data_IF_741046224636
#
_entry.id   IF_741046224636
#
_cell.length_a   1.000
_cell.length_b   1.000
_cell.length_c   1.000
_cell.angle_alpha   90.00
_cell.angle_beta   90.00
_cell.angle_gamma   90.00
#
_symmetry.space_group_name_H-M   'P 1'
#
loop_
_entity.id
_entity.type
_entity.pdbx_description
1 polymer ?
#
# COMPACT_ATOMS: atom_id res chain seq x y z
N UNK A 1 -16.18 -1.75 9.28
CA UNK A 1 -15.98 -1.01 10.86
C UNK A 1 -15.94 -2.26 11.39
N UNK A 2 -16.90 -3.72 11.59
CA UNK A 2 -17.38 -4.68 12.87
C UNK A 2 -16.18 -5.49 12.16
N UNK A 3 -15.77 -6.18 11.57
CA UNK A 3 -13.78 -6.59 11.38
C UNK A 3 -12.81 -6.52 11.95
N UNK A 4 -12.92 -5.16 11.60
CA UNK A 4 -11.49 -4.02 12.29
C UNK A 4 -11.89 -4.05 14.15
N UNK A 5 -13.20 -3.68 14.10
CA UNK A 5 -13.13 -3.75 15.91
C UNK A 5 -13.49 -5.42 16.01
N UNK A 6 -14.06 -6.41 15.57
CA UNK A 6 -13.25 -7.94 16.08
C UNK A 6 -11.66 -8.06 16.19
N UNK A 7 -10.89 -7.43 15.14
CA UNK A 7 -9.41 -7.62 15.27
C UNK A 7 -8.96 -7.45 16.39
N UNK A 8 -9.44 -5.95 16.85
CA UNK A 8 -8.73 -4.98 18.07
C UNK A 8 -9.29 -5.56 19.40
N UNK A 9 -10.86 -5.93 19.06
CA UNK A 9 -11.20 -6.62 20.51
C UNK A 9 -10.67 -8.01 21.44
N UNK A 10 -10.42 -8.39 19.75
CA UNK A 10 -9.29 -10.17 20.24
C UNK A 10 -7.89 -9.70 20.77
N UNK A 11 -7.05 -8.58 20.79
CA UNK A 11 -5.99 -8.91 20.92
C UNK A 11 -5.91 -8.50 22.40
N UNK A 12 -4.92 -9.10 23.14
CA UNK A 12 -4.61 -9.18 24.55
C UNK A 12 -3.35 -8.15 24.82
N UNK A 13 -3.74 -7.03 25.85
CA UNK A 13 -2.55 -5.93 25.95
C UNK A 13 -1.52 -6.63 27.00
N UNK A 14 -0.30 -6.90 26.76
CA UNK A 14 1.19 -6.89 27.85
C UNK A 14 1.16 -5.18 28.06
N UNK A 15 0.68 -5.25 29.48
CA UNK A 15 0.94 -3.90 30.53
C UNK A 15 2.54 -4.10 30.78
N UNK A 16 3.36 -5.38 30.90
CA UNK A 16 4.66 -5.07 30.98
C UNK A 16 5.86 -4.77 29.92
N UNK A 17 5.24 -5.60 28.78
CA UNK A 17 5.67 -5.02 27.53
C UNK A 17 6.07 -3.38 27.48
N UNK A 18 7.48 -3.08 26.72
CA UNK A 18 8.12 -1.84 26.15
C UNK A 18 6.74 -1.43 25.39
N UNK A 19 6.77 -0.45 24.88
CA UNK A 19 6.09 0.00 23.36
C UNK A 19 7.36 -0.36 22.32
N UNK A 20 7.19 -0.82 21.53
CA UNK A 20 7.88 -1.10 19.91
C UNK A 20 7.93 -0.50 19.22
N UNK A 21 9.11 0.13 18.73
CA UNK A 21 9.15 1.76 18.05
C UNK A 21 8.42 1.80 16.88
N UNK A 22 8.50 0.26 16.17
CA UNK A 22 7.07 0.58 15.05
C UNK A 22 5.73 0.78 15.86
N UNK A 23 5.59 0.45 16.66
CA UNK A 23 3.91 0.65 17.22
C UNK A 23 4.47 2.22 17.54
N UNK A 24 4.92 2.85 18.37
CA UNK A 24 5.55 4.48 18.58
C UNK A 24 5.07 5.21 17.61
N UNK A 25 5.80 4.94 16.21
CA UNK A 25 5.77 5.46 15.15
C UNK A 25 4.45 5.34 14.57
N UNK A 26 3.74 4.19 14.10
CA UNK A 26 2.38 4.02 13.60
C UNK A 26 1.37 5.36 14.29
N UNK A 27 1.27 4.92 16.00
CA UNK A 27 0.64 5.79 16.63
C UNK A 27 0.71 7.17 16.48
N UNK A 28 2.20 7.90 16.52
CA UNK A 28 2.45 9.28 16.27
C UNK A 28 1.76 9.61 15.10
N UNK A 29 2.12 9.05 13.88
CA UNK A 29 1.55 9.26 12.60
C UNK A 29 0.26 8.93 12.72
N UNK A 30 -0.85 8.33 13.00
CA UNK A 30 -2.35 8.12 12.76
C UNK A 30 -3.20 8.93 13.54
N UNK A 31 -2.13 9.53 14.41
CA UNK A 31 -2.39 11.03 15.78
C UNK A 31 -2.70 12.00 14.87
N UNK A 32 -1.75 12.23 13.91
CA UNK A 32 -1.48 13.36 12.87
C UNK A 32 -2.61 13.63 11.86
N UNK A 33 -2.61 12.14 11.29
CA UNK A 33 -3.51 11.72 10.17
C UNK A 33 -5.37 11.93 11.20
N UNK A 34 -5.17 11.73 11.96
CA UNK A 34 -6.70 11.84 13.04
C UNK A 34 -6.65 13.06 12.81
N UNK A 35 -5.69 14.10 13.19
CA UNK A 35 -6.04 15.59 13.67
C UNK A 35 -6.63 16.11 12.40
N UNK A 36 -5.86 15.97 11.25
CA UNK A 36 -5.79 16.66 10.15
C UNK A 36 -7.35 16.56 9.40
N UNK A 37 -7.73 15.32 9.45
CA UNK A 37 -9.00 14.46 8.78
C UNK A 37 -10.13 15.30 9.52
N UNK A 38 -10.03 15.37 10.91
CA UNK A 38 -11.25 16.05 11.93
C UNK A 38 -11.13 17.66 11.63
N UNK A 39 -9.98 18.65 11.26
CA UNK A 39 -10.29 19.64 10.72
C UNK A 39 -10.84 19.46 9.34
N UNK A 40 -10.27 19.20 8.67
CA UNK A 40 -11.30 18.91 7.46
C UNK A 40 -12.94 18.64 7.48
N UNK A 41 -12.96 17.51 8.27
CA UNK A 41 -14.48 17.63 8.45
C UNK A 41 -15.40 18.25 9.09
N UNK A 42 -14.73 18.85 10.21
CA UNK A 42 -14.76 19.60 10.63
C UNK A 42 -16.01 20.92 9.96
N UNK A 43 -14.85 21.52 9.30
CA UNK A 43 -14.68 22.56 7.94
C UNK A 43 -15.58 22.41 6.98
N UNK A 44 -15.47 21.19 6.64
CA UNK A 44 -16.92 20.53 5.82
C UNK A 44 -18.17 20.94 5.91
N UNK A 45 -18.42 20.04 7.62
CA UNK A 45 -19.79 20.17 8.17
C UNK A 45 -20.16 21.68 8.57
N UNK A 46 -18.96 22.86 8.99
CA UNK A 46 -18.94 24.11 9.33
C UNK A 46 -20.06 24.59 7.25
N UNK A 47 -19.55 24.05 6.13
CA UNK A 47 -19.98 24.76 5.09
C UNK A 47 -20.56 23.78 4.34
N UNK A 48 -21.52 23.07 5.41
CA UNK A 48 -22.52 22.33 4.83
C UNK A 48 -22.24 21.16 3.74
N UNK A 49 -21.08 20.50 2.91
CA UNK A 49 -20.38 20.29 2.58
C UNK A 49 -20.37 18.49 3.21
N UNK A 50 -21.53 18.24 3.31
CA UNK A 50 -21.67 16.70 3.51
C UNK A 50 -21.29 15.32 3.19
N UNK A 51 -21.29 15.34 1.82
CA UNK A 51 -20.57 14.22 1.20
C UNK A 51 -19.10 14.61 1.11
N UNK A 52 -18.43 15.99 1.14
CA UNK A 52 -17.15 15.52 1.23
C UNK A 52 -16.46 15.20 2.91
N UNK A 53 -17.27 15.72 3.89
CA UNK A 53 -17.10 15.27 5.13
C UNK A 53 -17.24 14.03 5.35
N UNK A 54 -18.04 12.63 4.59
CA UNK A 54 -18.22 11.60 4.59
C UNK A 54 -17.03 11.09 3.84
N UNK A 55 -16.51 11.52 2.84
CA UNK A 55 -15.36 10.81 1.66
C UNK A 55 -14.42 10.92 2.74
N UNK A 56 -13.93 12.19 3.35
CA UNK A 56 -13.20 11.77 4.19
C UNK A 56 -12.68 11.00 5.54
N UNK A 57 -14.31 10.86 6.31
CA UNK A 57 -14.65 10.26 7.23
C UNK A 57 -14.19 8.66 6.56
N UNK A 58 -14.51 8.53 5.90
CA UNK A 58 -14.16 7.12 5.11
C UNK A 58 -13.05 6.66 5.04
N UNK A 59 -12.08 7.37 4.03
CA UNK A 59 -11.02 7.25 3.96
C UNK A 59 -9.88 7.37 4.99
N UNK A 60 -10.47 8.17 5.64
CA UNK A 60 -9.74 7.87 7.48
C UNK A 60 -9.59 6.27 7.76
N UNK A 61 -11.09 5.97 7.84
CA UNK A 61 -11.33 4.67 9.02
C UNK A 61 -10.68 3.41 7.50
N UNK A 62 -11.16 3.86 6.42
CA UNK A 62 -10.93 2.39 5.46
C UNK A 62 -9.41 2.31 4.79
N UNK A 63 -8.90 3.57 4.56
CA UNK A 63 -7.61 3.62 4.21
C UNK A 63 -6.29 3.48 5.04
N UNK A 64 -6.83 4.62 5.49
CA UNK A 64 -5.68 5.36 6.59
C UNK A 64 -5.93 3.97 7.90
N UNK A 65 -7.00 4.26 8.97
CA UNK A 65 -7.23 3.20 10.02
C UNK A 65 -6.59 1.72 10.10
N UNK A 66 -7.96 1.08 8.93
CA UNK A 66 -7.86 0.25 9.05
C UNK A 66 -6.90 -0.61 7.91
N UNK A 67 -6.78 -0.09 6.77
CA UNK A 67 -6.02 -0.53 5.78
C UNK A 67 -4.25 -0.01 5.80
N UNK A 68 -4.15 0.63 6.78
CA UNK A 68 -2.38 0.90 7.39
C UNK A 68 -2.23 0.65 8.57
N UNK A 69 -2.94 1.55 9.65
CA UNK A 69 -2.69 1.55 10.69
C UNK A 69 -2.87 0.19 11.78
N UNK A 70 -3.61 -0.51 11.11
CA UNK A 70 -3.89 -1.68 12.13
C UNK A 70 -3.17 -2.34 11.34
N UNK A 71 -2.46 -2.53 10.41
CA UNK A 71 -1.37 -3.43 9.46
C UNK A 71 -0.53 -3.08 10.20
N UNK A 72 -0.04 -2.15 10.58
CA UNK A 72 1.47 -1.40 10.94
C UNK A 72 1.49 -2.08 12.55
N UNK A 73 0.37 -1.85 13.56
CA UNK A 73 0.34 -2.26 14.72
C UNK A 73 0.14 -3.62 15.12
N UNK A 74 -0.93 -4.30 14.13
CA UNK A 74 -1.30 -6.09 15.01
C UNK A 74 -0.32 -6.54 15.21
N UNK A 75 -0.01 -7.45 16.24
CA UNK A 75 0.73 -8.39 16.29
C UNK A 75 0.54 -9.39 15.96
N UNK A 76 1.61 -10.07 16.29
CA UNK A 76 1.74 -11.23 15.30
C UNK A 76 0.51 -12.43 16.18
N UNK A 77 -0.02 -13.23 15.19
CA UNK A 77 -1.09 -14.27 15.32
C UNK A 77 -0.91 -14.81 17.03
N UNK A 78 -1.56 -14.72 18.02
CA UNK A 78 -1.56 -15.04 19.27
C UNK A 78 -0.53 -14.55 20.11
N UNK A 79 0.42 -13.57 19.72
CA UNK A 79 0.86 -12.92 20.63
C UNK A 79 0.17 -11.19 21.31
N UNK A 80 0.74 -11.30 22.38
CA UNK A 80 0.08 -9.80 22.85
C UNK A 80 0.34 -8.50 22.53
N UNK A 81 -0.13 -7.44 22.13
CA UNK A 81 0.28 -6.02 21.79
C UNK A 81 0.36 -5.44 23.42
N UNK A 82 1.87 -4.44 23.22
CA UNK A 82 2.26 -3.24 24.27
C UNK A 82 0.72 -2.72 24.58
N UNK A 83 0.48 -2.43 25.61
CA UNK A 83 -0.65 -1.86 26.81
C UNK A 83 -1.02 -0.22 26.09
N UNK A 84 0.40 0.25 26.17
CA UNK A 84 0.16 1.95 25.13
C UNK A 84 -0.40 2.19 24.04
N UNK A 85 -0.12 0.80 23.04
CA UNK A 85 -0.38 0.88 21.30
C UNK A 85 -2.16 0.59 21.40
N UNK A 86 -1.99 -0.74 22.58
CA UNK A 86 -3.78 -1.16 22.56
C UNK A 86 -4.63 0.01 23.15
N UNK A 87 -4.01 0.86 24.55
CA UNK A 87 -4.62 1.97 24.32
C UNK A 87 -4.99 3.43 23.35
N UNK A 88 -4.21 3.28 22.93
CA UNK A 88 -3.76 3.85 21.82
C UNK A 88 -4.96 4.06 20.69
N UNK A 89 -4.58 2.85 20.41
CA UNK A 89 -6.01 2.25 19.37
C UNK A 89 -7.30 1.70 19.79
N UNK A 90 -7.78 1.90 20.63
CA UNK A 90 -9.02 2.00 21.48
C UNK A 90 -9.85 3.26 21.20
N UNK A 91 -8.51 4.33 21.67
CA UNK A 91 -8.66 5.61 21.74
C UNK A 91 -9.34 6.30 20.64
N UNK A 92 -8.23 5.59 19.14
CA UNK A 92 -8.33 6.01 17.72
C UNK A 92 -10.01 5.73 17.90
N UNK A 93 -10.45 4.06 18.29
CA UNK A 93 -11.66 3.43 17.64
C UNK A 93 -13.05 4.39 18.23
N UNK A 94 -12.46 4.88 19.40
CA UNK A 94 -13.90 5.55 19.62
C UNK A 94 -14.07 7.15 18.76
N UNK A 95 -12.92 7.43 19.02
CA UNK A 95 -12.69 8.94 17.90
C UNK A 95 -14.00 8.89 16.76
N UNK A 96 -13.08 7.55 15.85
CA UNK A 96 -13.60 7.22 14.49
C UNK A 96 -15.06 7.01 14.82
N UNK A 97 -15.63 5.96 15.77
CA UNK A 97 -17.16 6.00 15.88
C UNK A 97 -17.86 6.84 15.94
N UNK A 98 -17.51 8.39 16.84
CA UNK A 98 -18.23 8.94 16.60
C UNK A 98 -17.83 10.23 15.54
N UNK A 99 -16.68 9.83 14.65
CA UNK A 99 -17.30 10.67 13.12
C UNK A 99 -18.07 10.16 12.56
N UNK A 100 -18.24 8.39 12.31
CA UNK A 100 -18.75 8.14 11.39
C UNK A 100 -20.18 7.83 11.51
N UNK A 101 -20.55 8.24 13.00
CA UNK A 101 -21.89 8.01 13.31
C UNK A 101 -23.14 8.78 12.87
N UNK A 102 -22.98 10.20 12.71
CA UNK A 102 -23.90 10.44 12.01
C UNK A 102 -23.89 10.19 10.39
N UNK A 103 -23.51 9.33 9.55
CA UNK A 103 -23.69 8.18 8.31
C UNK A 103 -23.81 7.06 8.69
N UNK A 104 -23.22 6.41 9.84
CA UNK A 104 -23.88 5.03 9.85
C UNK A 104 -24.00 5.06 11.72
N UNK A 105 -25.39 5.31 12.11
CA UNK A 105 -25.84 5.77 13.20
C UNK A 105 -25.71 4.08 14.08
N UNK A 106 -26.40 2.87 13.61
CA UNK A 106 -26.88 2.05 14.18
C UNK A 106 -25.33 1.15 14.53
N UNK A 107 -24.52 0.95 13.59
CA UNK A 107 -22.90 -0.04 14.26
C UNK A 107 -22.53 0.74 15.05
N UNK A 108 -22.14 2.32 14.39
CA UNK A 108 -21.45 3.17 15.61
C UNK A 108 -21.38 3.05 17.12
N UNK A 109 -23.18 3.17 17.16
CA UNK A 109 -23.51 2.65 18.81
C UNK A 109 -22.90 1.44 19.24
N UNK A 110 -23.59 0.55 18.20
CA UNK A 110 -23.02 -0.66 19.31
C UNK A 110 -22.08 -0.91 19.75
N UNK A 111 -21.00 -0.71 18.32
CA UNK A 111 -19.32 -0.87 18.44
C UNK A 111 -19.36 0.30 19.83
N UNK A 112 -19.41 1.48 19.98
CA UNK A 112 -19.06 2.21 20.92
C UNK A 112 -19.57 2.03 22.42
N UNK A 113 -20.61 1.12 22.63
CA UNK A 113 -20.87 0.62 23.55
C UNK A 113 -20.40 -0.35 24.15
N UNK A 114 -19.66 -1.48 23.19
CA UNK A 114 -19.17 -2.48 23.44
C UNK A 114 -17.48 -1.97 24.12
N UNK A 115 -17.08 -0.85 23.22
CA UNK A 115 -15.41 -0.35 23.58
C UNK A 115 -14.93 -0.14 24.60
N UNK A 116 -15.97 0.13 25.39
CA UNK A 116 -15.77 0.83 26.99
C UNK A 116 -16.79 0.37 27.93
N UNK A 117 -16.98 0.45 29.16
CA UNK A 117 -18.33 0.75 29.98
C UNK A 117 -18.82 1.76 30.03
N UNK A 118 -19.54 2.05 29.50
CA UNK A 118 -20.81 3.24 29.78
C UNK A 118 -21.81 3.20 30.74
N UNK A 119 -22.62 4.52 31.09
CA UNK A 119 -23.38 4.70 32.05
C UNK A 119 -24.68 4.11 31.15
N UNK A 120 -25.76 3.53 31.98
CA UNK A 120 -27.04 3.38 31.40
C UNK A 120 -27.51 4.74 30.80
N UNK A 121 -28.45 4.62 29.84
CA UNK A 121 -28.72 5.82 28.85
C UNK A 121 -27.56 6.55 28.06
N UNK A 122 -26.56 6.28 28.31
CA UNK A 122 -25.23 6.92 27.63
C UNK A 122 -24.88 6.28 26.14
N UNK A 123 -25.03 7.22 25.11
CA UNK A 123 -25.29 7.23 23.80
C UNK A 123 -24.12 8.12 23.41
N UNK A 124 -23.97 7.02 22.08
CA UNK A 124 -23.08 8.16 21.05
C UNK A 124 -23.72 9.55 20.21
N UNK A 125 -25.04 9.00 20.36
CA UNK A 125 -25.47 10.38 19.90
C UNK A 125 -25.46 11.90 20.33
N UNK A 126 -24.77 12.14 21.39
CA UNK A 126 -24.73 13.04 22.74
C UNK A 126 -23.30 13.30 22.70
N UNK A 127 -22.51 12.19 23.22
CA UNK A 127 -21.09 12.17 22.87
C UNK A 127 -20.66 13.29 21.69
N UNK A 128 -19.62 14.28 22.15
CA UNK A 128 -19.14 15.48 21.95
C UNK A 128 -17.87 14.43 20.76
N UNK A 129 -18.02 15.63 20.01
CA UNK A 129 -17.31 15.36 18.29
C UNK A 129 -15.86 15.71 19.15
N UNK A 130 -14.80 14.50 18.29
CA UNK A 130 -13.69 14.63 18.60
C UNK A 130 -13.04 15.89 17.91
N UNK A 131 -12.09 16.64 19.13
CA UNK A 131 -11.38 17.79 18.61
C UNK A 131 -10.02 17.49 17.81
N UNK A 132 -10.30 18.37 16.50
CA UNK A 132 -8.69 18.50 16.29
C UNK A 132 -7.66 18.84 16.85
N UNK A 133 -6.19 18.08 16.60
CA UNK A 133 -5.09 18.67 17.15
C UNK A 133 -4.37 19.08 16.66
N UNK A 134 -3.71 20.11 16.33
CA UNK A 134 -2.58 20.69 15.47
C UNK A 134 -1.74 19.41 15.36
N UNK A 135 -1.50 19.52 13.47
CA UNK A 135 -0.64 18.34 13.41
C UNK A 135 0.81 18.77 12.42
N UNK A 136 1.49 17.94 12.66
CA UNK A 136 3.21 18.31 12.20
C UNK A 136 2.79 17.43 11.62
N UNK A 137 3.47 18.87 9.96
CA UNK A 137 3.47 18.20 8.93
C UNK A 137 4.59 17.32 8.31
N UNK A 138 5.76 18.28 9.09
CA UNK A 138 7.03 17.11 8.70
C UNK A 138 6.77 16.24 8.79
N UNK A 139 6.28 15.29 10.11
CA UNK A 139 6.12 14.07 10.35
C UNK A 139 5.56 13.43 9.38
N UNK A 140 3.95 13.87 8.82
CA UNK A 140 3.66 13.26 7.58
C UNK A 140 4.31 13.47 6.50
N UNK A 141 4.99 14.42 6.08
CA UNK A 141 5.27 14.27 4.87
C UNK A 141 6.65 13.20 5.08
N UNK A 142 7.31 13.07 6.16
CA UNK A 142 7.92 12.33 6.22
C UNK A 142 7.77 10.71 6.12
N UNK A 143 5.99 10.60 6.70
CA UNK A 143 6.07 9.02 7.28
C UNK A 143 5.30 8.55 5.23
N UNK A 144 5.16 9.78 4.89
CA UNK A 144 4.48 10.02 2.97
C UNK A 144 5.82 9.04 2.11
N UNK A 145 7.02 9.26 2.30
CA UNK A 145 8.09 9.10 2.07
C UNK A 145 8.19 7.17 1.96
N UNK A 146 8.42 6.67 3.46
CA UNK A 146 8.16 5.49 4.02
C UNK A 146 7.22 4.92 3.27
N UNK A 147 5.74 5.62 2.91
CA UNK A 147 4.98 5.17 2.33
C UNK A 147 5.01 4.34 0.93
N UNK A 148 5.90 5.62 0.52
CA UNK A 148 6.10 5.51 -1.03
C UNK A 148 7.26 4.30 -1.51
N UNK A 149 8.47 4.44 -0.09
CA UNK A 149 8.97 2.98 -0.17
C UNK A 149 8.68 1.40 -0.22
N UNK A 150 7.41 1.50 0.97
CA UNK A 150 6.55 0.37 0.62
C UNK A 150 6.12 -0.01 -0.41
N UNK A 151 5.59 0.82 -0.92
CA UNK A 151 4.53 0.47 -2.11
C UNK A 151 5.82 0.33 -3.12
N UNK A 152 6.54 1.17 -3.71
CA UNK A 152 7.74 0.51 -4.62
C UNK A 152 8.20 -1.10 -4.44
N UNK A 153 8.55 -1.23 -3.23
CA UNK A 153 8.84 -2.89 -2.46
C UNK A 153 8.48 -3.49 -3.29
N UNK A 154 6.81 -3.15 -2.90
CA UNK A 154 5.56 -4.21 -3.47
C UNK A 154 5.43 -4.59 -4.35
N UNK A 155 5.72 -2.99 -5.55
CA UNK A 155 5.33 -3.35 -7.09
C UNK A 155 7.07 -3.89 -7.82
N UNK A 156 7.80 -3.75 -7.08
CA UNK A 156 9.32 -4.92 -7.69
C UNK A 156 8.72 -6.07 -7.08
N UNK A 157 8.16 -6.47 -6.10
CA UNK A 157 7.72 -7.98 -5.54
C UNK A 157 7.11 -8.44 -6.97
N UNK A 158 5.59 -7.61 -7.36
CA UNK A 158 4.89 -7.85 -8.02
C UNK A 158 5.52 -8.37 -9.34
N UNK A 159 6.39 -6.86 -9.84
CA UNK A 159 7.18 -7.11 -11.24
C UNK A 159 7.60 -8.43 -11.11
N UNK A 160 8.78 -8.90 -10.57
CA UNK A 160 9.24 -9.81 -10.02
C UNK A 160 9.15 -11.40 -9.96
N UNK A 161 7.34 -11.24 -9.72
CA UNK A 161 6.62 -12.85 -9.39
C UNK A 161 7.38 -12.81 -7.49
N UNK A 162 7.99 -12.09 -6.90
CA UNK A 162 8.31 -12.69 -5.63
C UNK A 162 7.24 -13.05 -4.70
N UNK A 163 7.09 -13.97 -4.06
CA UNK A 163 6.13 -14.71 -3.23
C UNK A 163 6.16 -13.12 -2.03
N UNK A 164 4.84 -12.82 -1.47
CA UNK A 164 4.87 -11.93 -0.32
C UNK A 164 5.58 -12.13 1.44
N UNK A 165 5.09 -13.93 1.22
CA UNK A 165 5.91 -14.30 2.48
C UNK A 165 7.36 -14.63 2.59
N UNK A 166 8.09 -14.12 1.21
CA UNK A 166 9.60 -13.88 0.87
C UNK A 166 10.18 -13.09 1.72
N UNK A 167 11.08 -12.89 2.61
CA UNK A 167 11.58 -11.66 3.22
C UNK A 167 12.95 -11.09 2.57
N UNK A 168 12.75 -9.72 2.04
CA UNK A 168 13.74 -9.36 1.12
C UNK A 168 14.84 -8.37 2.11
N UNK A 169 15.75 -8.09 1.37
CA UNK A 169 16.74 -6.99 2.06
C UNK A 169 16.43 -6.05 0.98
N UNK A 170 16.75 -4.51 1.46
CA UNK A 170 16.44 -3.36 0.79
C UNK A 170 17.99 -2.73 1.08
N UNK A 171 18.71 -2.11 -0.02
CA UNK A 171 20.01 -1.27 -0.11
C UNK A 171 19.16 -0.02 -0.73
N UNK A 172 19.81 0.91 -0.05
CA UNK A 172 19.71 2.61 -0.10
C UNK A 172 20.89 3.10 0.15
N UNK A 173 21.22 3.99 -1.21
CA UNK A 173 22.20 5.02 -1.12
C UNK A 173 21.06 6.13 -0.25
N UNK A 174 21.73 6.24 1.04
CA UNK A 174 20.93 7.06 1.66
C UNK A 174 21.27 8.50 1.35
N UNK A 175 20.16 9.44 1.15
CA UNK A 175 20.33 11.50 1.19
C UNK A 175 19.41 11.99 2.33
N UNK A 176 18.87 13.48 2.09
CA UNK A 176 18.38 14.14 2.87
C UNK A 176 16.82 13.46 2.72
N UNK A 177 16.42 12.97 1.50
CA UNK A 177 14.95 12.20 1.67
C UNK A 177 14.95 11.14 2.12
N UNK A 178 15.63 10.09 2.47
CA UNK A 178 15.74 8.82 3.02
C UNK A 178 15.12 9.24 4.91
N UNK A 179 13.66 8.46 4.70
CA UNK A 179 13.20 8.16 5.95
C UNK A 179 13.61 7.38 6.98
N UNK A 180 14.81 7.32 7.24
CA UNK A 180 15.47 6.48 8.48
C UNK A 180 14.77 6.39 9.87
N UNK A 181 14.37 7.22 10.15
CA UNK A 181 13.37 7.12 11.67
C UNK A 181 12.20 6.29 11.49
N UNK A 182 11.73 5.89 10.19
CA UNK A 182 10.65 4.87 9.64
C UNK A 182 11.14 3.60 9.28
N UNK A 183 12.78 3.24 9.58
CA UNK A 183 12.85 2.05 9.13
C UNK A 183 11.75 0.59 9.39
N UNK A 184 11.85 0.88 10.85
CA UNK A 184 11.04 -0.21 11.43
C UNK A 184 9.73 -0.69 10.91
N UNK A 185 8.82 0.93 10.42
CA UNK A 185 7.57 0.91 9.49
C UNK A 185 7.75 -0.22 8.69
N UNK A 186 8.83 0.15 7.48
CA UNK A 186 9.31 -0.18 6.48
C UNK A 186 9.59 -1.76 6.07
N UNK A 187 10.45 -1.98 7.22
CA UNK A 187 11.18 -3.45 7.38
C UNK A 187 9.68 -4.17 7.75
N UNK A 188 8.61 -4.38 8.47
CA UNK A 188 7.28 -4.69 8.85
C UNK A 188 6.05 -4.31 7.63
N UNK A 189 6.26 -3.67 7.35
CA UNK A 189 5.30 -3.16 6.24
C UNK A 189 5.61 -4.11 4.57
N UNK A 190 7.15 -3.59 4.44
CA UNK A 190 7.33 -4.39 3.00
C UNK A 190 7.82 -5.59 3.15
N UNK A 191 7.73 -6.71 4.64
CA UNK A 191 8.21 -7.97 4.90
C UNK A 191 9.79 -8.01 4.78
N UNK A 192 10.53 -7.05 5.21
CA UNK A 192 12.08 -6.67 5.14
C UNK A 192 12.65 -7.61 6.37
N UNK A 193 13.93 -8.60 5.92
CA UNK A 193 14.56 -8.58 7.15
C UNK A 193 15.98 -7.36 7.51
N UNK A 194 16.17 -6.76 6.46
CA UNK A 194 17.26 -5.74 6.79
C UNK A 194 16.81 -4.31 6.21
N UNK A 195 17.69 -3.22 6.39
CA UNK A 195 17.60 -2.09 5.12
C UNK A 195 19.32 -1.51 5.77
N UNK A 196 19.93 -1.76 4.38
CA UNK A 196 21.55 -2.12 4.44
C UNK A 196 21.76 -0.19 3.72
N UNK A 197 22.21 0.59 4.43
CA UNK A 197 23.07 1.69 3.58
C UNK A 197 23.99 1.15 3.27
N UNK A 198 24.37 1.85 1.45
CA UNK A 198 25.00 1.56 0.56
C UNK A 198 25.97 2.59 0.06
N UNK A 199 27.06 2.97 -0.70
CA UNK A 199 27.52 3.77 -1.56
C UNK A 199 27.73 3.81 -3.07
N UNK A 200 27.25 2.35 -3.61
CA UNK A 200 27.72 2.02 -4.75
C UNK A 200 26.25 1.54 -5.32
N UNK A 201 25.91 1.31 -6.49
CA UNK A 201 24.86 0.70 -6.67
C UNK A 201 25.19 -0.59 -7.18
N UNK A 202 24.36 -1.21 -7.00
CA UNK A 202 24.15 -2.67 -7.32
C UNK A 202 22.99 -2.92 -8.86
N UNK A 203 23.94 -3.19 -9.79
CA UNK A 203 23.54 -3.47 -11.09
C UNK A 203 22.89 -4.83 -11.27
N UNK A 204 22.59 -5.44 -10.49
CA UNK A 204 21.74 -6.93 -10.54
C UNK A 204 20.90 -6.77 -9.70
N UNK A 205 20.77 -5.64 -8.62
CA UNK A 205 19.65 -5.88 -7.94
C UNK A 205 18.16 -4.65 -8.89
N UNK A 206 17.08 -5.28 -8.59
CA UNK A 206 15.63 -4.62 -8.92
C UNK A 206 15.98 -2.89 -8.28
N UNK A 207 16.20 -1.66 -9.03
CA UNK A 207 16.12 -0.91 -8.67
C UNK A 207 14.88 0.40 -8.72
N UNK A 208 14.80 1.18 -7.65
CA UNK A 208 14.04 2.01 -7.89
C UNK A 208 14.17 3.49 -7.23
N UNK A 209 13.84 4.19 -7.04
CA UNK A 209 13.78 6.15 -6.82
C UNK A 209 12.47 6.73 -5.91
N UNK A 210 12.65 6.84 -4.92
CA UNK A 210 11.89 7.79 -4.05
C UNK A 210 12.64 9.42 -3.60
N UNK A 211 11.91 10.17 -4.76
CA UNK A 211 12.23 11.67 -4.46
C UNK A 211 13.95 11.08 -5.47
N UNK A 212 14.48 11.62 -4.41
CA UNK A 212 16.16 11.62 -4.84
C UNK A 212 16.96 10.31 -4.36
N UNK A 213 16.51 9.30 -3.40
CA UNK A 213 17.14 8.39 -3.13
C UNK A 213 17.05 7.63 -3.36
N UNK A 214 18.05 6.84 -3.63
CA UNK A 214 17.75 5.08 -4.38
C UNK A 214 18.11 4.21 -3.79
N UNK A 215 17.24 2.99 -4.14
CA UNK A 215 16.69 1.97 -3.54
C UNK A 215 17.01 0.35 -4.67
N UNK A 216 17.44 -0.70 -3.85
CA UNK A 216 17.83 -1.68 -5.05
C UNK A 216 17.66 -3.18 -4.08
N UNK A 217 16.93 -3.32 -4.32
CA UNK A 217 16.52 -5.11 -3.87
C UNK A 217 17.23 -5.66 -4.51
N UNK A 218 17.97 -6.47 -3.75
CA UNK A 218 19.14 -7.96 -4.49
C UNK A 218 18.37 -8.96 -4.75
N UNK A 219 18.68 -9.27 -6.48
CA UNK A 219 17.98 -10.26 -6.82
C UNK A 219 18.70 -11.34 -7.11
N UNK A 220 19.91 -11.80 -6.62
CA UNK A 220 20.83 -12.86 -6.63
C UNK A 220 20.12 -13.91 -5.82
N UNK A 221 19.98 -15.16 -6.69
CA UNK A 221 19.30 -16.32 -6.27
C UNK A 221 18.02 -16.49 -5.72
N UNK A 222 17.05 -15.17 -6.26
CA UNK A 222 15.83 -14.93 -5.49
C UNK A 222 14.96 -15.20 -7.05
N UNK A 223 15.61 -15.29 -8.17
CA UNK A 223 14.57 -15.18 -9.70
C UNK A 223 14.71 -17.17 -9.75
N UNK A 224 13.66 -17.82 -9.73
CA UNK A 224 13.90 -18.95 -10.33
C UNK A 224 13.85 -18.92 -11.70
N UNK A 225 15.80 -18.39 -12.32
CA UNK A 225 16.05 -18.44 -13.68
C UNK A 225 15.23 -19.17 -14.66
N UNK A 226 14.99 -20.70 -14.25
CA UNK A 226 14.29 -21.32 -14.88
C UNK A 226 12.92 -21.33 -15.60
N UNK A 227 12.34 -20.78 -14.56
CA UNK A 227 10.77 -20.59 -14.08
C UNK A 227 10.24 -19.61 -15.14
N UNK A 228 11.08 -18.07 -14.54
CA UNK A 228 11.33 -17.19 -15.22
C UNK A 228 11.20 -17.05 -16.93
N UNK A 229 12.32 -18.28 -17.65
CA UNK A 229 12.71 -18.53 -18.74
C UNK A 229 11.42 -19.06 -19.55
N UNK A 230 11.23 -20.30 -18.54
CA UNK A 230 9.76 -20.87 -19.03
C UNK A 230 8.86 -19.75 -19.89
N UNK A 231 8.43 -19.12 -18.54
CA UNK A 231 7.22 -18.11 -18.68
C UNK A 231 7.50 -16.75 -20.06
N UNK A 232 8.53 -16.55 -20.07
CA UNK A 232 9.01 -15.32 -21.05
C UNK A 232 9.24 -16.60 -22.61
N UNK A 233 9.77 -17.78 -22.66
CA UNK A 233 9.43 -18.56 -23.57
C UNK A 233 7.91 -19.06 -24.09
N UNK A 234 7.30 -19.02 -23.29
CA UNK A 234 5.45 -19.35 -23.52
C UNK A 234 4.95 -17.82 -23.49
N UNK A 235 5.23 -16.98 -22.86
CA UNK A 235 4.96 -15.41 -23.94
C UNK A 235 5.67 -14.90 -25.36
N UNK A 236 6.83 -15.50 -25.74
CA UNK A 236 7.34 -15.15 -26.71
C UNK A 236 6.55 -15.86 -27.69
N UNK A 237 6.54 -17.25 -27.10
CA UNK A 237 5.25 -18.36 -28.60
C UNK A 237 4.42 -17.39 -28.77
N UNK A 238 4.07 -17.04 -27.61
CA UNK A 238 2.17 -16.86 -27.88
C UNK A 238 2.25 -15.33 -29.18
N UNK A 239 3.29 -14.00 -28.62
CA UNK A 239 3.14 -13.13 -28.92
C UNK A 239 3.85 -13.42 -30.66
N UNK A 240 4.38 -14.58 -31.32
CA UNK A 240 5.43 -14.98 -32.86
C UNK A 240 3.87 -15.76 -33.01
N UNK A 241 3.14 -16.32 -32.37
CA UNK A 241 1.57 -17.07 -33.41
C UNK A 241 0.73 -15.83 -33.18
N UNK A 242 0.72 -14.77 -32.47
CA UNK A 242 0.03 -13.26 -32.22
C UNK A 242 0.49 -12.58 -34.01
N UNK A 243 1.61 -12.32 -34.10
CA UNK A 243 2.06 -11.72 -35.31
C UNK A 243 2.04 -12.39 -36.28
N UNK A 244 2.18 -13.70 -36.48
CA UNK A 244 1.75 -14.41 -37.67
C UNK A 244 0.69 -14.32 -38.43
N UNK A 245 -0.21 -14.43 -37.14
CA UNK A 245 -1.70 -14.16 -37.62
C UNK A 245 -2.32 -12.82 -37.93
N UNK A 246 -1.64 -11.81 -37.85
CA UNK A 246 -1.78 -10.47 -37.92
C UNK A 246 -0.87 -10.24 -39.67
N UNK A 247 0.22 -10.77 -39.81
CA UNK A 247 1.06 -10.44 -41.09
C UNK A 247 0.19 -11.65 -42.05
N UNK A 248 -0.62 -12.59 -41.71
CA UNK A 248 -1.25 -13.40 -42.63
C UNK A 248 -2.89 -12.37 -43.15
N UNK A 249 -3.20 -11.58 -42.48
CA UNK A 249 -4.26 -10.67 -42.46
C UNK A 249 -3.95 -9.71 -43.53
N UNK A 250 -2.82 -9.24 -43.26
CA UNK A 250 -2.02 -8.09 -43.85
C UNK A 250 -1.25 -8.71 -45.18
N UNK A 251 -1.09 -9.66 -45.62
CA UNK A 251 -1.01 -10.25 -46.73
C UNK A 251 -1.63 -10.76 -47.69
N UNK A 252 -3.22 -10.89 -47.06
CA UNK A 252 -3.79 -10.85 -47.77
C UNK A 252 -4.48 -9.89 -48.67
N UNK A 253 -3.98 -9.79 -50.05
CA UNK A 253 -4.32 -8.13 -51.23
C UNK A 253 -5.73 -7.93 -50.91
N UNK A 254 -6.79 -9.34 -51.20
CA UNK A 254 -8.24 -8.76 -50.83
C UNK A 254 -8.73 -8.24 -49.64
N UNK A 255 -8.00 -8.13 -48.72
CA UNK A 255 -8.56 -7.71 -47.04
C UNK A 255 -7.98 -6.59 -47.48
N UNK A 256 -6.28 -6.20 -47.63
CA UNK A 256 -6.31 -4.69 -47.65
C UNK A 256 -6.34 -3.93 -48.69
N UNK A 257 -6.94 -4.08 -49.71
CA UNK A 257 -7.61 -3.67 -50.41
C UNK A 257 -9.29 -3.07 -50.59
N UNK A 258 -9.76 -4.19 -49.57
CA UNK A 258 -11.77 -3.97 -49.38
C UNK A 258 -11.77 -3.47 -47.98
N UNK A 259 -11.21 -3.82 -47.19
CA UNK A 259 -11.01 -3.41 -45.47
C UNK A 259 -11.20 -1.58 -45.54
N UNK A 260 -11.80 -0.86 -44.82
CA UNK A 260 -11.49 0.30 -44.36
C UNK A 260 -10.44 0.75 -43.97
N UNK A 261 -9.68 2.03 -44.28
CA UNK A 261 -8.69 2.22 -43.82
C UNK A 261 -7.83 2.32 -42.52
N UNK A 262 -9.06 2.51 -41.78
CA UNK A 262 -8.55 2.49 -40.33
C UNK A 262 -8.98 0.92 -39.32
N UNK A 263 -9.25 -0.17 -40.22
CA UNK A 263 -9.00 -1.32 -39.37
C UNK A 263 -6.94 -1.99 -40.24
N UNK A 264 -7.13 -1.46 -41.57
CA UNK A 264 -5.83 -1.58 -42.25
C UNK A 264 -4.57 -1.41 -40.69
N UNK A 265 -4.70 0.23 -40.98
CA UNK A 265 -3.92 0.58 -40.09
C UNK A 265 -4.10 0.25 -38.62
N UNK A 266 -5.05 0.27 -37.79
CA UNK A 266 -5.12 -0.96 -36.80
C UNK A 266 -4.19 -1.92 -36.65
N UNK A 267 -4.40 -2.82 -38.00
CA UNK A 267 -3.53 -4.29 -37.94
C UNK A 267 -2.40 -3.72 -38.15
N UNK A 268 -1.94 -3.08 -38.87
CA UNK A 268 -0.68 -2.52 -38.76
C UNK A 268 0.29 -2.03 -37.23
N UNK A 269 -0.89 -1.13 -36.76
CA UNK A 269 -0.01 -0.87 -35.50
C UNK A 269 -0.12 -2.08 -34.48
N UNK A 270 -1.05 -3.19 -34.23
CA UNK A 270 -0.85 -4.70 -33.98
C UNK A 270 0.25 -5.70 -34.41
N UNK A 271 1.40 -4.87 -35.28
CA UNK A 271 2.11 -5.39 -35.76
C UNK A 271 3.41 -4.97 -35.40
N UNK A 272 3.47 -3.72 -35.49
CA UNK A 272 4.52 -3.09 -34.78
C UNK A 272 4.54 -3.20 -33.65
N UNK A 273 3.57 -3.38 -32.29
CA UNK A 273 3.13 -3.59 -31.07
C UNK A 273 3.94 -4.99 -30.65
N UNK A 274 3.52 -5.60 -31.50
CA UNK A 274 3.79 -7.37 -31.41
C UNK A 274 5.25 -7.34 -31.68
N UNK A 275 5.80 -6.79 -32.51
CA UNK A 275 7.32 -7.08 -33.15
C UNK A 275 8.28 -6.37 -31.64
N UNK A 276 7.97 -5.30 -31.43
CA UNK A 276 8.76 -4.12 -30.02
C UNK A 276 8.45 -5.16 -28.99
N UNK A 277 7.45 -6.40 -28.42
CA UNK A 277 7.26 -6.96 -27.73
C UNK A 277 8.38 -8.22 -27.46
N UNK A 278 8.00 -8.59 -29.02
CA UNK A 278 9.11 -9.59 -29.35
C UNK A 278 10.54 -9.77 -29.43
N UNK A 279 10.80 -8.32 -29.57
CA UNK A 279 12.24 -7.80 -29.45
C UNK A 279 12.32 -7.46 -27.74
N UNK A 280 11.55 -6.91 -27.14
CA UNK A 280 11.70 -6.95 -25.23
C UNK A 280 12.09 -8.13 -25.09
N UNK A 281 10.96 -9.50 -25.00
CA UNK A 281 10.83 -10.58 -24.52
C UNK A 281 12.79 -11.65 -25.25
N UNK A 282 12.69 -11.37 -25.96
CA UNK A 282 14.47 -11.79 -26.70
C UNK A 282 14.90 -11.33 -25.76
N UNK A 283 15.39 -9.74 -25.84
CA UNK A 283 16.24 -9.42 -25.04
C UNK A 283 16.73 -9.43 -23.34
N UNK A 284 15.24 -9.78 -22.88
CA UNK A 284 15.07 -10.25 -21.50
C UNK A 284 15.46 -11.86 -21.32
N UNK A 285 15.18 -12.94 -22.75
CA UNK A 285 16.03 -13.96 -23.07
C UNK A 285 17.16 -14.59 -22.31
N UNK A 286 18.20 -13.68 -23.23
CA UNK A 286 19.47 -13.28 -23.70
C UNK A 286 20.32 -12.87 -22.16
N UNK A 287 19.36 -12.08 -20.95
CA UNK A 287 19.87 -11.81 -20.29
C UNK A 287 19.76 -12.33 -18.71
N UNK A 288 19.71 -13.43 -19.21
CA UNK A 288 18.94 -14.19 -18.09
C UNK A 288 19.62 -15.11 -18.93
N UNK A 289 20.75 -15.58 -19.29
CA UNK A 289 21.48 -16.62 -20.21
C UNK A 289 22.95 -16.65 -19.54
#
# INVERSE_FOLDING_TARGET
IWNSYRLVNGWSADGKAAQDENNRLAVAWFRQTLGVALRQIADDFGSYRISEAFKTAYKLFWDDFSGLYLEMVKPAYGQPIDAPTFEATRTFFDSLMRVLHPFMPFVTEEIWQDLAPRKEGESITVAPMPQPAEADGQLLARFELAREVISSVRNVRNQKNLPQKEALTLKVIADENYPAEYAPVMRKMANLTAIETVTEKDPAAAAFIVKTTQYFVPMAGKIDAEAERRKLTDELSYQEGFLASVMKKLSNERFVQSAPGKVVANERAKQADAEAKIAAIKAQLEALS
#
